data_IF_230865145668
#
_entry.id   IF_230865145668
#
_cell.length_a   1.000
_cell.length_b   1.000
_cell.length_c   1.000
_cell.angle_alpha   90.00
_cell.angle_beta   90.00
_cell.angle_gamma   90.00
#
_symmetry.space_group_name_H-M   'P 1'
#
loop_
_entity.id
_entity.type
_entity.pdbx_description
1 polymer ?
#
# COMPACT_ATOMS: atom_id res chain seq x y z
N UNK A 1 16.60 -34.89 19.42
CA UNK A 1 15.47 -34.04 19.94
C UNK A 1 16.22 -32.61 20.18
N UNK A 2 17.55 -32.27 19.82
CA UNK A 2 17.91 -30.78 20.20
C UNK A 2 17.71 -29.94 18.76
N UNK A 3 18.04 -30.56 17.64
CA UNK A 3 18.29 -30.18 16.35
C UNK A 3 17.08 -29.94 15.62
N UNK A 4 15.95 -30.83 16.36
CA UNK A 4 14.62 -30.54 15.58
C UNK A 4 13.50 -29.23 16.22
N UNK A 5 14.24 -29.08 17.60
CA UNK A 5 14.20 -28.01 18.34
C UNK A 5 14.75 -26.45 17.59
N UNK A 6 15.68 -26.57 16.56
CA UNK A 6 16.77 -25.75 16.15
C UNK A 6 15.82 -24.83 14.80
N UNK A 7 15.37 -26.44 14.16
CA UNK A 7 14.70 -26.33 12.80
C UNK A 7 13.40 -25.47 12.88
N UNK A 8 13.09 -25.91 13.56
CA UNK A 8 11.37 -25.19 13.88
C UNK A 8 11.42 -23.87 14.35
N UNK A 9 12.47 -23.66 15.53
CA UNK A 9 13.04 -22.23 15.46
C UNK A 9 13.50 -21.35 14.64
N UNK A 10 14.29 -21.88 13.13
CA UNK A 10 14.73 -21.51 12.55
C UNK A 10 13.14 -20.71 11.57
N UNK A 11 12.43 -21.54 11.46
CA UNK A 11 11.29 -21.96 10.48
C UNK A 11 10.25 -20.61 11.02
N UNK A 12 10.23 -20.11 12.58
CA UNK A 12 9.49 -19.12 13.12
C UNK A 12 9.90 -17.76 12.59
N UNK A 13 11.15 -17.60 12.79
CA UNK A 13 11.52 -16.52 12.80
C UNK A 13 12.01 -15.95 11.16
N UNK A 14 10.92 -17.02 10.23
CA UNK A 14 11.34 -16.36 9.15
C UNK A 14 10.00 -15.33 8.48
N UNK A 15 9.30 -15.72 9.86
CA UNK A 15 7.38 -14.99 9.39
C UNK A 15 7.95 -13.91 9.07
N UNK A 16 8.57 -13.26 9.69
CA UNK A 16 8.65 -11.26 9.36
C UNK A 16 9.37 -11.59 7.83
N UNK A 17 8.91 -12.00 7.09
CA UNK A 17 9.16 -11.80 5.88
C UNK A 17 9.74 -9.67 6.16
N UNK A 18 10.83 -9.34 6.18
CA UNK A 18 11.27 -8.51 6.04
C UNK A 18 10.85 -7.65 4.36
N UNK A 19 9.55 -7.44 4.08
CA UNK A 19 9.59 -6.85 2.36
C UNK A 19 10.80 -5.92 2.33
N UNK A 20 11.27 -5.98 1.77
CA UNK A 20 12.97 -5.52 1.33
C UNK A 20 12.22 -4.87 -0.24
N UNK A 21 12.06 -3.76 0.00
CA UNK A 21 11.69 -2.95 -1.55
C UNK A 21 11.30 -2.00 -1.26
N UNK A 22 11.92 -0.69 -1.33
CA UNK A 22 11.29 0.32 -0.98
C UNK A 22 10.24 0.69 -2.53
N UNK A 23 9.56 -0.21 -2.47
CA UNK A 23 8.36 0.14 -3.55
C UNK A 23 7.20 1.35 -2.66
N UNK A 24 6.90 2.41 -3.42
CA UNK A 24 6.12 3.73 -2.90
C UNK A 24 5.01 3.32 -4.16
N UNK A 25 3.63 3.84 -3.31
CA UNK A 25 2.36 3.58 -3.98
C UNK A 25 2.30 5.14 -4.03
N UNK A 26 1.68 5.63 -5.53
CA UNK A 26 1.02 6.61 -5.46
C UNK A 26 -0.34 6.91 -5.75
N UNK A 27 -1.13 7.45 -4.71
CA UNK A 27 -2.64 8.02 -4.77
C UNK A 27 -2.48 9.04 -5.20
N UNK A 28 -3.67 9.33 -5.88
CA UNK A 28 -4.06 10.36 -7.00
C UNK A 28 -4.60 11.18 -6.49
N UNK A 29 -4.99 12.50 -6.77
CA UNK A 29 -5.86 13.71 -6.04
C UNK A 29 -6.30 14.78 -7.30
N UNK A 30 -7.75 14.50 -7.04
CA UNK A 30 -7.95 15.38 -8.74
C UNK A 30 -8.08 16.97 -8.01
N UNK A 31 -8.28 17.82 -9.20
CA UNK A 31 -8.45 19.59 -8.86
C UNK A 31 -9.86 19.51 -7.79
N UNK A 32 -10.84 18.76 -7.63
CA UNK A 32 -11.74 18.90 -6.18
C UNK A 32 -11.13 19.14 -5.03
N UNK A 33 -9.39 18.40 -4.45
CA UNK A 33 -9.10 18.38 -3.62
C UNK A 33 -7.76 19.28 -3.74
N UNK A 34 -8.26 20.71 -2.20
CA UNK A 34 -6.91 21.06 -2.37
C UNK A 34 -5.87 20.49 -2.01
N UNK A 35 -4.67 21.13 -2.89
CA UNK A 35 -2.83 20.59 -2.69
C UNK A 35 -2.42 20.47 -1.27
N UNK A 36 -3.21 21.57 -0.54
CA UNK A 36 -2.66 22.00 0.82
C UNK A 36 -3.46 21.06 1.74
N UNK A 37 -3.99 19.90 1.30
CA UNK A 37 -4.88 19.05 2.34
C UNK A 37 -4.09 18.46 3.22
N UNK A 38 -4.19 17.36 4.05
CA UNK A 38 -3.52 16.38 4.73
C UNK A 38 -4.13 15.18 5.26
N UNK A 39 -3.61 14.45 4.25
CA UNK A 39 -3.37 12.94 3.83
C UNK A 39 -3.36 12.12 5.10
N UNK A 40 -4.19 11.41 5.94
CA UNK A 40 -4.01 10.43 6.78
C UNK A 40 -4.68 9.39 6.74
N UNK A 41 -3.72 8.36 7.16
CA UNK A 41 -3.43 6.92 6.40
C UNK A 41 -3.49 6.14 7.96
N UNK A 42 -4.73 5.48 8.94
CA UNK A 42 -5.08 4.94 10.05
C UNK A 42 -4.51 5.58 10.86
N UNK A 43 -4.63 6.95 10.83
CA UNK A 43 -4.57 8.04 11.86
C UNK A 43 -3.03 8.27 12.05
N UNK A 44 -2.12 8.29 11.16
CA UNK A 44 -0.87 8.37 10.70
C UNK A 44 -0.69 9.68 9.67
N UNK A 45 -0.32 10.83 9.63
CA UNK A 45 0.01 11.97 8.76
C UNK A 45 0.98 11.90 7.76
N UNK A 46 0.40 11.61 6.49
CA UNK A 46 1.72 11.48 5.15
C UNK A 46 1.99 12.94 4.46
N UNK A 47 1.36 14.10 4.98
CA UNK A 47 1.90 14.96 4.12
C UNK A 47 0.29 15.67 3.23
N UNK A 48 0.94 16.16 2.48
CA UNK A 48 0.01 16.91 1.22
C UNK A 48 0.03 16.26 0.12
N UNK A 49 -0.93 16.41 -0.71
CA UNK A 49 -0.57 15.93 -2.32
C UNK A 49 -0.46 16.62 -3.64
N UNK A 50 1.03 17.34 -3.44
CA UNK A 50 1.28 18.13 -3.98
C UNK A 50 1.62 17.47 -5.92
N UNK A 51 1.06 18.67 -6.28
CA UNK A 51 0.57 18.63 -7.78
C UNK A 51 -0.31 17.40 -7.82
N UNK A 52 -1.26 16.92 -7.13
CA UNK A 52 -2.33 16.10 -6.92
C UNK A 52 -1.92 14.89 -7.21
N UNK A 53 -0.52 14.33 -6.09
CA UNK A 53 -0.27 13.20 -6.10
C UNK A 53 0.70 13.07 -4.74
N UNK A 54 0.00 12.09 -4.34
CA UNK A 54 1.04 11.42 -2.93
C UNK A 54 1.51 10.41 -3.18
N UNK A 55 3.18 10.26 -2.65
CA UNK A 55 3.96 8.86 -2.60
C UNK A 55 4.15 8.66 -1.20
N UNK A 56 3.39 7.35 -0.84
CA UNK A 56 3.53 6.74 0.46
C UNK A 56 4.09 5.11 0.44
N UNK A 57 4.93 5.16 1.38
CA UNK A 57 5.50 3.43 1.51
C UNK A 57 4.54 2.75 1.16
N UNK A 58 4.96 1.34 0.60
CA UNK A 58 3.92 0.34 0.14
C UNK A 58 3.35 -0.59 1.41
N UNK A 59 4.02 -0.36 2.30
CA UNK A 59 4.31 -0.88 3.59
C UNK A 59 2.78 0.08 4.74
N UNK A 60 2.47 0.71 4.17
CA UNK A 60 1.60 2.05 5.05
C UNK A 60 -0.14 1.15 4.66
N UNK A 61 -0.38 0.62 3.35
CA UNK A 61 -1.64 0.71 3.25
C UNK A 61 -1.69 -1.05 3.40
N UNK A 62 -2.44 -1.70 4.66
CA UNK A 62 -2.96 -2.68 4.88
C UNK A 62 -4.49 -3.21 4.23
N UNK A 63 -4.55 -4.10 4.65
CA UNK A 63 -6.17 -4.24 3.69
C UNK A 63 -7.09 -3.60 4.63
N UNK A 64 -8.05 -3.09 4.12
CA UNK A 64 -8.82 -2.08 5.61
C UNK A 64 -8.37 -0.89 5.99
N UNK A 65 -7.46 -0.40 5.29
CA UNK A 65 -6.67 0.64 5.81
C UNK A 65 -7.62 1.84 5.99
N UNK A 66 -7.80 3.21 6.76
CA UNK A 66 -8.60 3.59 6.88
C UNK A 66 -8.07 4.79 6.08
N UNK A 67 -8.47 5.51 5.08
CA UNK A 67 -7.66 7.35 4.70
C UNK A 67 -8.96 8.15 4.52
N UNK A 68 -8.49 9.22 5.20
CA UNK A 68 -9.02 10.25 5.38
C UNK A 68 -8.22 11.64 4.78
N UNK A 69 -8.94 12.66 3.92
CA UNK A 69 -8.33 13.78 3.57
C UNK A 69 -8.67 14.57 4.37
N UNK A 70 -8.56 15.56 4.66
CA UNK A 70 -8.25 17.18 5.96
C UNK A 70 -8.09 17.85 4.78
N UNK A 71 -9.18 18.68 4.61
CA UNK A 71 -8.89 20.12 4.18
C UNK A 71 -8.11 21.19 5.40
N UNK A 72 -7.65 22.14 4.34
CA UNK A 72 -6.82 23.14 5.34
C UNK A 72 -7.35 23.66 6.50
N UNK A 73 -9.09 23.84 6.47
CA UNK A 73 -9.86 24.69 7.38
C UNK A 73 -9.74 23.06 8.35
N UNK A 74 -9.45 22.53 8.53
CA UNK A 74 -9.93 21.09 9.19
C UNK A 74 -11.36 19.71 9.32
N UNK A 75 -11.44 20.56 7.79
CA UNK A 75 -12.84 19.48 6.95
C UNK A 75 -12.57 18.48 7.04
N UNK A 76 -12.86 17.03 6.94
CA UNK A 76 -12.86 15.97 6.30
C UNK A 76 -13.83 15.66 5.15
N UNK A 77 -12.68 16.11 3.68
CA UNK A 77 -13.34 16.17 2.45
C UNK A 77 -13.65 14.62 2.27
N UNK A 78 -12.98 13.47 2.06
CA UNK A 78 -12.88 12.59 1.69
C UNK A 78 -12.93 11.17 3.23
N UNK A 79 -13.37 10.42 3.06
CA UNK A 79 -13.26 9.27 4.24
C UNK A 79 -13.39 7.84 3.44
N UNK A 80 -12.69 7.27 3.13
CA UNK A 80 -12.96 6.12 2.36
C UNK A 80 -11.64 4.57 3.18
N UNK A 81 -12.12 3.35 2.67
CA UNK A 81 -11.23 2.31 2.68
C UNK A 81 -10.55 1.57 1.85
N UNK A 82 -9.56 1.89 2.08
CA UNK A 82 -7.92 1.36 0.87
C UNK A 82 -7.96 -0.12 1.20
N UNK A 83 -8.23 -1.05 0.68
CA UNK A 83 -7.91 -2.38 0.00
C UNK A 83 -6.97 -2.78 -0.48
N UNK A 84 -6.34 -4.11 -0.57
CA UNK A 84 -4.95 -4.26 -1.27
C UNK A 84 -5.78 -5.24 -2.56
N UNK A 85 -5.74 -4.47 -4.03
CA UNK A 85 -6.33 -5.47 -5.03
C UNK A 85 -4.86 -5.67 -5.52
N UNK A 86 -4.93 -6.37 -6.70
CA UNK A 86 -4.30 -7.63 -7.35
C UNK A 86 -4.38 -6.70 -8.80
N UNK A 87 -2.88 -6.15 -8.86
CA UNK A 87 -3.32 -5.24 -10.26
C UNK A 87 -2.82 -6.16 -11.32
N UNK A 88 -4.03 -6.67 -12.29
CA UNK A 88 -3.60 -8.00 -13.65
C UNK A 88 -2.82 -7.27 -14.39
N UNK A 89 -2.03 -6.26 -14.59
CA UNK A 89 -1.37 -6.10 -15.81
C UNK A 89 0.27 -6.86 -15.08
N UNK A 90 0.59 -6.65 -13.80
CA UNK A 90 1.51 -7.30 -12.81
C UNK A 90 1.55 -8.82 -12.86
N UNK A 91 0.05 -9.03 -12.55
CA UNK A 91 -0.17 -10.67 -12.55
C UNK A 91 0.43 -11.18 -14.21
N UNK A 92 -0.17 -10.58 -15.06
CA UNK A 92 -0.10 -11.36 -16.26
C UNK A 92 1.41 -11.06 -16.79
N UNK A 93 2.22 -9.91 -16.38
CA UNK A 93 3.83 -9.89 -16.72
C UNK A 93 4.79 -10.63 -15.90
N UNK A 94 4.35 -11.12 -14.67
CA UNK A 94 4.68 -12.37 -13.96
C UNK A 94 4.71 -13.46 -14.93
N UNK A 95 3.16 -14.07 -15.14
CA UNK A 95 2.73 -15.05 -16.25
C UNK A 95 3.82 -15.34 -17.39
N UNK A 96 4.67 -14.47 -17.47
CA UNK A 96 5.14 -14.34 -18.48
C UNK A 96 6.32 -14.40 -18.56
N UNK A 97 7.03 -14.48 -17.14
CA UNK A 97 8.09 -14.98 -16.68
C UNK A 97 8.30 -16.05 -15.91
N UNK A 98 9.63 -16.86 -16.10
CA UNK A 98 10.10 -18.12 -15.33
C UNK A 98 9.42 -18.26 -13.62
N UNK A 99 9.07 -19.03 -13.66
CA UNK A 99 8.06 -19.63 -12.39
C UNK A 99 8.89 -19.31 -10.87
N UNK A 100 10.28 -18.86 -11.00
CA UNK A 100 10.91 -18.26 -9.60
C UNK A 100 10.20 -16.73 -9.30
N UNK A 101 10.22 -16.26 -10.53
CA UNK A 101 9.84 -14.25 -10.68
C UNK A 101 8.21 -14.72 -9.25
N UNK A 102 7.25 -15.00 -9.89
CA UNK A 102 5.93 -15.04 -9.56
C UNK A 102 6.05 -15.27 -7.42
N UNK A 103 6.66 -16.43 -7.05
CA UNK A 103 6.60 -16.78 -5.99
C UNK A 103 6.93 -15.62 -4.82
N UNK A 104 8.11 -15.09 -5.59
CA UNK A 104 8.94 -13.79 -4.64
C UNK A 104 7.93 -12.52 -4.85
N UNK A 105 7.03 -12.16 -5.88
CA UNK A 105 6.30 -10.91 -6.23
C UNK A 105 5.07 -10.99 -5.51
N UNK A 106 4.49 -12.45 -5.28
CA UNK A 106 3.34 -12.75 -4.27
C UNK A 106 3.51 -12.59 -2.86
N UNK A 107 4.49 -13.57 -2.32
CA UNK A 107 5.17 -13.36 -0.87
C UNK A 107 5.75 -12.09 -0.76
N UNK A 108 6.16 -11.19 -1.65
CA UNK A 108 6.41 -9.81 -1.02
C UNK A 108 5.55 -9.00 -0.88
N UNK A 109 4.30 -9.52 -1.83
CA UNK A 109 2.97 -8.46 -1.79
C UNK A 109 3.05 -7.61 -3.07
N UNK A 110 3.79 -7.22 -3.63
CA UNK A 110 4.43 -6.30 -4.83
C UNK A 110 3.25 -6.18 -5.89
N UNK A 111 2.58 -7.28 -6.25
CA UNK A 111 1.37 -7.64 -6.51
C UNK A 111 0.12 -6.86 -6.65
N UNK A 112 -0.05 -6.17 -5.60
CA UNK A 112 -1.07 -5.37 -4.55
C UNK A 112 -0.98 -4.26 -4.72
N UNK A 113 -1.63 -3.50 -5.45
CA UNK A 113 -1.56 -1.84 -5.34
C UNK A 113 -3.42 -1.68 -4.28
N UNK A 114 -3.17 -0.39 -3.85
CA UNK A 114 -3.88 0.73 -3.04
C UNK A 114 -4.70 0.46 -3.72
N UNK A 115 -6.46 0.07 -3.20
CA UNK A 115 -7.77 0.39 -3.79
C UNK A 115 -8.49 1.27 -3.20
N UNK A 116 -9.44 2.26 -3.53
CA UNK A 116 -9.07 3.38 -4.69
C UNK A 116 -7.36 3.87 -4.53
N UNK A 117 -7.10 4.21 -5.87
CA UNK A 117 -6.00 4.73 -6.02
C UNK A 117 -6.29 6.27 -6.24
N UNK A 118 -7.63 7.01 -6.82
CA UNK A 118 -7.94 7.93 -7.07
C UNK A 118 -8.76 8.55 -6.11
N UNK A 119 -9.01 9.86 -5.88
CA UNK A 119 -9.92 10.41 -5.11
C UNK A 119 -9.90 12.07 -5.35
N UNK A 120 -11.53 11.65 -5.06
CA UNK A 120 -11.70 13.12 -5.67
C UNK A 120 -13.15 13.66 -4.24
N UNK A 121 -13.36 14.83 -4.51
CA UNK A 121 -14.59 14.99 -3.41
C UNK A 121 -16.15 14.82 -4.33
N UNK A 122 -16.21 14.93 -5.77
CA UNK A 122 -17.28 15.01 -6.36
C UNK A 122 -17.70 13.49 -6.78
N UNK A 123 -19.20 13.51 -6.70
CA UNK A 123 -19.83 11.83 -6.56
C UNK A 123 -19.37 11.27 -7.86
#
# INVERSE_FOLDING_TARGET
>A
MRILVLLLAGSLLTSCATVFGSRTNTLKFDETIPPQSTVMIDGADFGSPEEGKLKIPATVVQDHSNIQIISPTGEVLVSDTLYRKVDPVFFILDFAAPAVSHSVDFMSGNIFRPHPRNFSTAP
#
